data_IF_001376371574
#
_entry.id   IF_001376371574
#
_cell.length_a   1.000
_cell.length_b   1.000
_cell.length_c   1.000
_cell.angle_alpha   90.00
_cell.angle_beta   90.00
_cell.angle_gamma   90.00
#
_symmetry.space_group_name_H-M   'P 1'
#
loop_
_entity.id
_entity.type
_entity.pdbx_description
1 polymer ?
#
# COMPACT_ATOMS: atom_id res chain seq x y z
N UNK A 1 -10.67 -28.51 31.55
CA UNK A 1 -9.78 -28.58 30.46
C UNK A 1 -8.61 -27.11 30.65
N UNK A 2 -8.08 -27.24 31.97
CA UNK A 2 -7.33 -26.10 32.28
C UNK A 2 -6.01 -26.08 32.95
N UNK A 3 -5.38 -27.01 32.68
CA UNK A 3 -3.75 -27.33 33.10
C UNK A 3 -2.99 -28.09 32.14
N UNK A 4 -2.83 -27.08 30.93
CA UNK A 4 -1.87 -27.23 29.99
C UNK A 4 -1.08 -26.32 30.08
N UNK A 5 0.44 -26.24 29.78
CA UNK A 5 1.17 -25.16 29.68
C UNK A 5 1.36 -24.71 27.99
N UNK A 6 1.86 -23.45 28.02
CA UNK A 6 1.77 -22.51 27.16
C UNK A 6 2.61 -23.69 25.82
N UNK A 7 3.20 -24.15 26.56
CA UNK A 7 4.15 -25.07 25.29
C UNK A 7 3.51 -26.23 25.20
N UNK A 8 2.71 -26.98 25.71
CA UNK A 8 2.02 -27.72 25.90
C UNK A 8 0.78 -27.49 24.39
N UNK A 9 0.17 -26.60 24.62
CA UNK A 9 -0.75 -26.12 23.71
C UNK A 9 -0.67 -25.92 22.34
N UNK A 10 0.79 -24.91 22.40
CA UNK A 10 1.69 -24.93 20.79
C UNK A 10 1.68 -26.26 20.15
N UNK A 11 2.22 -27.22 21.17
CA UNK A 11 2.73 -28.51 20.49
C UNK A 11 1.06 -29.37 19.82
N UNK A 12 0.23 -29.05 20.57
CA UNK A 12 -1.03 -29.93 20.63
C UNK A 12 -1.82 -28.55 18.90
N UNK A 13 -1.91 -27.80 18.88
CA UNK A 13 -1.69 -27.30 18.02
C UNK A 13 -1.55 -27.28 16.55
N UNK A 14 0.27 -27.39 16.69
CA UNK A 14 1.11 -28.18 15.44
C UNK A 14 0.10 -29.56 15.36
N UNK A 15 0.10 -30.63 15.98
CA UNK A 15 -0.63 -31.92 15.55
C UNK A 15 -1.66 -31.77 14.99
N UNK A 16 -2.53 -30.70 15.28
CA UNK A 16 -3.87 -30.74 14.68
C UNK A 16 -3.64 -29.73 13.47
N UNK A 17 -2.47 -29.18 13.33
CA UNK A 17 -2.64 -29.07 11.75
C UNK A 17 -1.75 -29.91 11.15
N UNK A 18 -1.00 -30.85 10.74
CA UNK A 18 -0.79 -31.74 10.61
C UNK A 18 -1.78 -32.82 9.89
N UNK A 19 -2.30 -32.83 11.05
CA UNK A 19 -3.95 -33.62 11.00
C UNK A 19 -5.06 -33.14 10.22
N UNK A 20 -4.51 -31.54 9.38
CA UNK A 20 -5.62 -30.79 8.60
C UNK A 20 -6.95 -30.33 9.75
N UNK A 21 -6.59 -30.27 10.87
CA UNK A 21 -7.67 -30.06 11.92
C UNK A 21 -7.54 -28.30 12.04
N UNK A 22 -7.59 -27.33 11.20
CA UNK A 22 -7.13 -25.99 11.14
C UNK A 22 -7.66 -24.94 12.10
N UNK A 23 -8.80 -25.45 12.16
CA UNK A 23 -10.12 -24.35 13.01
C UNK A 23 -9.78 -25.10 14.23
N UNK A 24 -9.38 -25.72 14.62
CA UNK A 24 -9.00 -26.35 16.22
C UNK A 24 -7.95 -25.81 16.78
N UNK A 25 -6.53 -26.12 15.70
CA UNK A 25 -5.52 -25.65 15.66
C UNK A 25 -4.82 -24.39 16.16
N UNK A 26 -5.88 -23.14 15.09
CA UNK A 26 -6.34 -22.00 15.47
C UNK A 26 -6.52 -21.85 16.99
N UNK A 27 -7.61 -22.30 17.35
CA UNK A 27 -7.98 -22.14 18.82
C UNK A 27 -7.15 -22.36 19.77
N UNK A 28 -6.35 -23.26 19.82
CA UNK A 28 -5.24 -23.58 20.83
C UNK A 28 -3.88 -22.78 20.66
N UNK A 29 -3.26 -22.51 19.61
CA UNK A 29 -1.82 -21.64 18.96
C UNK A 29 -2.47 -20.68 19.95
N UNK A 30 -1.29 -20.06 20.69
CA UNK A 30 -0.92 -19.13 21.15
C UNK A 30 -0.01 -17.75 20.41
N UNK A 31 0.43 -18.60 19.30
CA UNK A 31 1.70 -18.11 18.44
C UNK A 31 0.79 -17.00 17.44
N UNK A 32 1.18 -16.12 17.03
CA UNK A 32 0.58 -14.91 16.15
C UNK A 32 1.00 -15.50 14.80
N UNK A 33 2.60 -15.96 14.87
CA UNK A 33 2.50 -16.51 13.42
C UNK A 33 1.82 -17.49 12.32
N UNK A 34 2.05 -18.57 13.75
CA UNK A 34 1.08 -19.44 13.85
C UNK A 34 -0.54 -19.70 13.08
N UNK A 35 -1.24 -18.51 13.46
CA UNK A 35 -2.41 -18.34 13.93
C UNK A 35 -3.09 -17.42 12.76
N UNK A 36 -1.79 -16.81 11.83
CA UNK A 36 -1.94 -16.13 10.56
C UNK A 36 -1.69 -17.09 9.59
N UNK A 37 -0.84 -17.72 9.15
CA UNK A 37 -0.45 -18.77 8.59
C UNK A 37 -1.76 -19.91 8.04
N UNK A 38 -2.56 -20.07 9.26
CA UNK A 38 -3.68 -21.29 9.34
C UNK A 38 -4.96 -20.19 8.91
N UNK A 39 -5.13 -18.98 9.26
CA UNK A 39 -5.63 -18.47 8.96
C UNK A 39 -5.78 -17.84 7.65
N UNK A 40 -5.03 -17.40 6.97
CA UNK A 40 -4.18 -18.14 5.28
C UNK A 40 -4.98 -18.81 4.85
N UNK A 41 -4.46 -20.02 5.49
CA UNK A 41 -4.84 -21.20 4.68
C UNK A 41 -6.59 -21.71 5.12
N UNK A 42 -7.55 -21.34 6.00
CA UNK A 42 -8.50 -21.61 6.04
C UNK A 42 -9.35 -20.58 5.12
N UNK A 43 -8.38 -19.43 4.58
CA UNK A 43 -8.97 -18.24 3.48
C UNK A 43 -10.00 -17.54 4.84
N UNK A 44 -10.14 -17.17 5.63
CA UNK A 44 -10.67 -16.79 6.62
C UNK A 44 -9.91 -15.10 6.89
N UNK A 45 -10.23 -14.48 5.67
CA UNK A 45 -9.31 -12.85 5.53
C UNK A 45 -9.98 -11.80 6.32
N UNK A 46 -10.55 -11.85 7.23
CA UNK A 46 -11.31 -10.79 7.97
C UNK A 46 -10.41 -11.39 9.11
N UNK A 47 -10.42 -12.20 9.42
CA UNK A 47 -10.20 -12.47 11.00
C UNK A 47 -8.20 -12.37 10.67
N UNK A 48 -7.52 -12.56 9.75
CA UNK A 48 -6.26 -12.42 9.55
C UNK A 48 -6.13 -11.00 9.51
N UNK A 49 -6.83 -9.98 8.75
CA UNK A 49 -7.00 -8.40 9.13
C UNK A 49 -6.60 -7.53 10.86
N UNK A 50 -7.71 -8.77 11.14
CA UNK A 50 -7.88 -8.30 12.53
C UNK A 50 -6.53 -8.11 13.16
N UNK A 51 -6.39 -9.71 12.92
CA UNK A 51 -4.97 -10.17 14.00
C UNK A 51 -3.74 -9.13 13.31
N UNK A 52 -3.62 -8.80 12.09
CA UNK A 52 -2.52 -7.84 11.89
C UNK A 52 -2.55 -6.61 12.21
N UNK A 53 -3.49 -5.68 12.28
CA UNK A 53 -4.16 -4.39 12.71
C UNK A 53 -4.06 -4.88 14.40
N UNK A 54 -4.21 -5.63 15.33
CA UNK A 54 -3.83 -5.83 16.46
C UNK A 54 -2.70 -6.04 17.11
N UNK A 55 -2.15 -6.66 15.96
CA UNK A 55 -0.43 -6.76 16.00
C UNK A 55 0.66 -6.04 15.93
N UNK A 56 0.06 -4.86 14.88
CA UNK A 56 0.78 -4.04 14.80
C UNK A 56 0.29 -2.63 15.71
N UNK A 57 -0.40 -2.23 16.56
CA UNK A 57 -1.19 -1.58 17.60
C UNK A 57 -0.08 -2.08 18.87
N UNK A 58 0.13 -3.20 18.75
CA UNK A 58 0.69 -3.56 20.32
C UNK A 58 2.22 -3.55 19.83
N UNK A 59 2.74 -3.45 19.02
CA UNK A 59 4.18 -3.93 18.16
C UNK A 59 4.71 -2.98 17.10
N UNK A 60 4.79 -1.50 17.03
CA UNK A 60 5.40 -0.82 16.22
C UNK A 60 6.09 -1.07 15.30
N UNK A 61 7.51 -1.54 16.33
CA UNK A 61 9.00 -1.72 16.07
C UNK A 61 8.94 -3.00 14.84
N UNK A 62 7.97 -3.90 14.57
CA UNK A 62 7.89 -4.72 13.36
C UNK A 62 7.48 -3.90 12.58
N UNK A 63 7.48 -3.30 12.29
CA UNK A 63 6.27 -2.67 11.47
C UNK A 63 6.98 -2.61 9.63
N UNK A 64 8.36 -2.86 9.75
CA UNK A 64 8.58 -3.70 8.37
C UNK A 64 8.20 -5.27 7.84
N UNK A 65 8.49 -5.88 9.38
CA UNK A 65 8.15 -7.45 8.93
C UNK A 65 6.66 -7.63 8.92
N UNK A 66 5.67 -6.46 9.69
CA UNK A 66 4.28 -6.91 9.32
C UNK A 66 3.56 -5.94 7.44
N UNK A 67 4.59 -4.95 7.27
CA UNK A 67 4.50 -4.83 5.92
C UNK A 67 4.13 -5.26 4.82
N UNK A 68 5.38 -7.13 4.87
CA UNK A 68 5.21 -8.28 4.29
C UNK A 68 4.11 -8.71 4.09
N UNK A 69 3.81 -9.33 5.38
CA UNK A 69 2.62 -10.00 6.04
C UNK A 69 1.20 -8.87 5.04
N UNK A 70 1.10 -7.89 5.17
CA UNK A 70 -0.02 -6.90 4.62
C UNK A 70 -0.55 -7.25 3.52
N UNK A 71 1.01 -7.18 2.74
CA UNK A 71 1.25 -7.19 1.27
C UNK A 71 0.26 -8.92 0.31
N UNK A 72 0.73 -9.97 1.73
CA UNK A 72 0.46 -11.14 1.24
C UNK A 72 -0.84 -11.34 1.69
N UNK A 73 -1.51 -10.62 2.44
CA UNK A 73 -3.14 -10.66 2.52
C UNK A 73 -3.48 -9.85 1.75
N UNK A 74 -3.62 -9.12 1.21
CA UNK A 74 -3.81 -8.15 0.13
C UNK A 74 -3.99 -8.79 -0.96
N UNK A 75 -2.70 -9.37 -1.40
CA UNK A 75 -2.47 -10.58 -2.44
C UNK A 75 -3.81 -11.51 -2.86
N UNK A 76 -3.68 -12.09 -1.31
CA UNK A 76 -4.96 -13.24 -1.35
C UNK A 76 -6.12 -12.81 -1.26
N UNK A 77 -6.30 -11.66 -1.12
CA UNK A 77 -8.01 -10.58 -0.85
C UNK A 77 -7.75 -10.21 -2.49
N UNK A 78 -7.31 -9.74 -2.94
CA UNK A 78 -7.26 -9.79 -4.63
C UNK A 78 -7.82 -10.78 -5.40
N UNK A 79 -7.03 -12.05 -4.88
CA UNK A 79 -7.21 -12.97 -5.71
C UNK A 79 -8.75 -13.65 -5.36
N UNK A 80 -9.09 -13.40 -4.23
CA UNK A 80 -10.64 -13.87 -3.74
C UNK A 80 -11.46 -12.79 -4.07
N UNK A 81 -10.89 -11.89 -5.24
CA UNK A 81 -12.10 -10.70 -5.50
C UNK A 81 -12.24 -9.74 -4.45
N UNK A 82 -11.88 -9.40 -3.25
CA UNK A 82 -11.84 -8.81 -2.05
C UNK A 82 -11.49 -7.95 -2.13
N UNK A 83 -11.69 -6.64 -3.57
CA UNK A 83 -10.94 -5.70 -3.30
C UNK A 83 -10.46 -4.16 -2.51
N UNK A 84 -12.31 -4.17 -1.88
CA UNK A 84 -11.55 -3.28 -0.29
C UNK A 84 -11.16 -3.42 0.58
N UNK A 85 -10.96 -5.02 0.66
CA UNK A 85 -9.58 -5.38 1.98
C UNK A 85 -8.66 -5.29 0.99
N UNK A 86 -8.25 -5.47 0.00
CA UNK A 86 -6.93 -5.46 -0.19
C UNK A 86 -6.25 -3.85 -0.56
N UNK A 87 -7.55 -3.16 -0.91
CA UNK A 87 -7.24 -1.97 -0.76
C UNK A 87 -6.71 -1.40 0.81
N UNK A 88 -7.20 -1.43 1.79
CA UNK A 88 -7.12 -1.49 2.95
C UNK A 88 -5.61 -2.03 3.93
N UNK A 89 -5.17 -3.43 3.03
CA UNK A 89 -4.05 -4.11 3.28
C UNK A 89 -2.93 -3.05 2.83
N UNK A 90 -3.38 -2.85 1.51
CA UNK A 90 -1.88 -2.66 0.45
C UNK A 90 -1.10 -0.94 1.60
N UNK A 91 -2.46 -0.04 1.76
CA UNK A 91 -2.86 1.04 2.76
C UNK A 91 -1.89 1.03 4.16
N UNK A 92 -1.78 0.22 4.82
CA UNK A 92 -1.35 -0.77 5.88
C UNK A 92 0.33 -1.22 5.59
N UNK A 93 0.38 -1.64 4.52
CA UNK A 93 1.24 -2.09 4.03
C UNK A 93 2.52 -1.17 3.65
N UNK A 94 2.05 0.44 3.33
CA UNK A 94 2.67 1.16 2.45
C UNK A 94 2.81 0.65 0.89
N UNK A 95 2.42 -0.52 0.39
CA UNK A 95 2.48 -0.48 -0.60
C UNK A 95 2.25 -0.01 -2.09
N UNK A 96 2.79 0.97 -2.04
CA UNK A 96 2.06 1.95 -3.38
C UNK A 96 2.30 1.59 -4.45
N UNK A 97 2.98 0.60 -5.30
CA UNK A 97 2.90 0.26 -6.56
C UNK A 97 1.60 -0.86 -6.64
N UNK A 98 1.42 -1.13 -5.48
CA UNK A 98 0.07 -2.19 -5.77
C UNK A 98 -1.26 -1.54 -5.72
N UNK A 99 -1.11 -0.72 -4.68
CA UNK A 99 -2.36 0.62 -4.46
C UNK A 99 -2.64 1.24 -5.72
N UNK A 100 -1.23 1.67 -6.81
CA UNK A 100 -1.26 2.25 -7.97
C UNK A 100 -1.93 1.39 -9.15
N UNK A 101 -1.94 0.50 -9.13
CA UNK A 101 -2.62 -0.87 -10.09
C UNK A 101 -3.74 -0.91 -9.74
N UNK A 102 -4.02 -1.48 -8.66
CA UNK A 102 -5.54 -1.14 -7.84
C UNK A 102 -6.59 0.28 -8.10
N UNK A 103 -6.01 1.57 -7.83
CA UNK A 103 -6.80 2.83 -7.85
C UNK A 103 -6.60 3.07 -9.47
N UNK A 104 -6.04 2.75 -10.28
CA UNK A 104 -5.74 3.08 -11.66
C UNK A 104 -6.79 2.44 -12.64
N UNK A 105 -6.79 0.97 -12.19
CA UNK A 105 -8.13 -0.16 -13.17
C UNK A 105 -9.46 0.42 -12.14
N UNK A 106 -9.80 0.99 -10.98
CA UNK A 106 -11.18 1.21 -10.27
C UNK A 106 -11.10 2.65 -10.71
N UNK A 107 -10.52 3.40 -11.48
CA UNK A 107 -10.91 4.94 -11.58
C UNK A 107 -11.21 6.22 -10.60
N UNK A 108 -10.25 5.23 -9.64
CA UNK A 108 -11.06 6.36 -7.88
C UNK A 108 -10.09 7.33 -7.66
N UNK A 109 -10.45 8.48 -8.34
CA UNK A 109 -9.89 9.87 -8.32
C UNK A 109 -9.21 10.54 -7.03
N UNK A 110 -10.15 9.87 -6.00
CA UNK A 110 -9.75 10.69 -4.61
C UNK A 110 -8.90 9.85 -3.95
N UNK A 111 -8.65 8.34 -3.60
CA UNK A 111 -8.05 7.59 -3.10
C UNK A 111 -6.52 7.75 -4.28
N UNK A 112 -6.46 7.93 -5.68
CA UNK A 112 -5.02 8.44 -6.53
C UNK A 112 -4.66 9.76 -5.82
N UNK A 113 -5.56 10.82 -5.64
CA UNK A 113 -4.93 11.81 -4.70
C UNK A 113 -4.08 11.95 -3.78
N UNK A 114 -4.84 11.06 -2.58
CA UNK A 114 -4.22 10.69 -1.43
C UNK A 114 -3.16 9.95 -1.92
N UNK A 115 -2.82 8.77 -2.71
CA UNK A 115 -1.30 8.16 -2.90
C UNK A 115 -0.66 9.08 -3.80
N UNK A 116 -0.81 10.02 -4.23
CA UNK A 116 -0.03 10.94 -5.02
C UNK A 116 0.58 12.19 -3.78
N UNK A 117 0.44 12.67 -2.95
CA UNK A 117 0.78 12.89 -1.79
C UNK A 117 1.31 12.38 -0.92
N UNK A 118 0.87 11.01 -0.54
CA UNK A 118 1.69 10.04 0.44
C UNK A 118 3.64 9.48 -0.68
N UNK A 119 3.00 9.25 -1.46
CA UNK A 119 4.07 8.94 -2.51
C UNK A 119 5.26 10.07 -2.97
N UNK A 120 4.48 11.50 -2.96
CA UNK A 120 5.45 12.63 -2.73
C UNK A 120 6.42 12.92 -1.48
N UNK A 121 5.29 12.90 -0.36
CA UNK A 121 6.53 12.67 0.96
C UNK A 121 7.24 11.43 1.18
N UNK A 122 6.94 10.42 0.54
CA UNK A 122 7.47 9.33 0.60
C UNK A 122 9.18 9.44 -0.35
N UNK A 123 9.16 10.24 -1.21
CA UNK A 123 9.94 10.69 -2.33
C UNK A 123 9.89 10.14 -3.57
N UNK A 124 8.64 8.96 -3.73
CA UNK A 124 8.73 8.67 -5.26
C UNK A 124 7.81 9.43 -6.09
N UNK A 125 8.39 9.99 -6.61
CA UNK A 125 7.78 10.91 -7.38
C UNK A 125 7.27 10.00 -8.68
N UNK A 126 8.03 9.21 -9.48
CA UNK A 126 7.33 8.50 -10.44
C UNK A 126 5.70 7.76 -10.34
N UNK A 127 5.44 7.32 -9.15
CA UNK A 127 4.14 6.60 -8.66
C UNK A 127 3.55 8.02 -8.51
N UNK A 128 3.89 8.88 -7.60
CA UNK A 128 3.05 10.45 -7.49
C UNK A 128 2.40 10.96 -8.94
N UNK A 129 3.58 10.74 -9.84
CA UNK A 129 3.56 11.68 -10.83
C UNK A 129 2.45 10.96 -12.01
N UNK A 130 2.30 9.77 -11.86
CA UNK A 130 1.62 8.53 -12.38
C UNK A 130 0.20 8.92 -11.80
N UNK A 131 -0.15 8.84 -10.39
CA UNK A 131 -0.95 8.85 -9.18
C UNK A 131 -2.15 10.45 -9.98
N UNK A 132 -1.28 11.58 -9.91
CA UNK A 132 -1.66 12.72 -10.68
C UNK A 132 -2.26 12.81 -12.05
N UNK A 133 -1.38 11.98 -12.82
CA UNK A 133 -1.71 12.05 -14.37
C UNK A 133 -3.06 11.18 -14.32
N UNK A 134 -3.71 10.01 -13.51
CA UNK A 134 -4.35 9.15 -13.77
C UNK A 134 -5.85 10.00 -12.60
N UNK A 135 -5.82 11.00 -11.95
CA UNK A 135 -6.41 11.82 -11.77
C UNK A 135 -6.96 12.83 -12.25
N UNK A 136 -6.19 13.28 -13.61
CA UNK A 136 -6.61 13.76 -14.53
C UNK A 136 -6.05 15.50 -13.43
N UNK A 137 -5.14 15.48 -12.66
CA UNK A 137 -4.55 16.36 -12.20
C UNK A 137 -2.95 16.69 -12.79
N UNK A 138 -3.28 17.78 -13.82
CA UNK A 138 -2.43 18.36 -15.19
C UNK A 138 -1.29 19.28 -14.43
N UNK A 139 -2.14 19.94 -13.64
CA UNK A 139 -1.52 21.53 -12.91
C UNK A 139 -0.46 20.95 -11.44
N UNK A 140 -0.97 19.57 -11.06
CA UNK A 140 0.09 18.86 -10.32
C UNK A 140 1.08 18.48 -10.55
N UNK A 141 0.60 17.44 -11.78
CA UNK A 141 2.17 17.02 -12.49
C UNK A 141 2.78 18.16 -13.03
N UNK A 142 2.67 18.85 -13.32
CA UNK A 142 3.73 19.78 -13.90
C UNK A 142 4.55 21.05 -12.66
N UNK A 143 3.82 21.11 -11.36
CA UNK A 143 4.45 21.13 -10.75
C UNK A 143 5.19 20.53 -9.74
N UNK A 144 5.10 18.82 -9.73
CA UNK A 144 6.19 17.95 -9.17
C UNK A 144 7.29 18.20 -10.31
N UNK A 145 7.17 18.20 -11.40
CA UNK A 145 8.20 18.27 -12.47
C UNK A 145 8.63 19.43 -11.94
N UNK A 146 8.66 20.55 -11.97
CA UNK A 146 9.21 21.77 -11.26
C UNK A 146 10.13 21.51 -10.09
N UNK A 147 9.24 20.66 -9.55
CA UNK A 147 9.84 20.14 -7.65
C UNK A 147 11.08 19.32 -8.15
N UNK A 148 11.10 18.64 -9.06
CA UNK A 148 11.81 17.31 -9.00
C UNK A 148 13.10 18.08 -10.20
N UNK A 149 13.13 19.38 -10.49
CA UNK A 149 13.98 20.33 -11.28
C UNK A 149 13.92 19.80 -13.01
N UNK A 150 12.86 19.37 -13.23
CA UNK A 150 12.71 18.92 -14.94
C UNK A 150 11.66 20.04 -15.41
N UNK A 151 12.09 21.36 -15.59
CA UNK A 151 11.39 22.35 -16.03
C UNK A 151 11.45 22.22 -17.73
N UNK A 152 12.03 21.68 -18.20
CA UNK A 152 11.74 21.62 -19.44
C UNK A 152 10.82 20.57 -20.26
N UNK A 153 10.76 19.38 -19.57
CA UNK A 153 9.52 18.37 -19.69
C UNK A 153 8.15 18.88 -19.05
N UNK A 154 8.25 19.72 -17.76
CA UNK A 154 7.25 20.58 -17.60
C UNK A 154 6.46 21.70 -18.25
N UNK A 155 7.26 22.26 -19.02
CA UNK A 155 7.00 23.44 -20.22
C UNK A 155 6.29 22.13 -21.19
N UNK A 156 7.08 21.52 -21.68
CA UNK A 156 6.40 20.41 -22.76
C UNK A 156 5.26 20.09 -22.23
N UNK A 157 4.89 19.15 -21.29
CA UNK A 157 3.69 19.06 -20.56
C UNK A 157 2.56 19.95 -19.97
N UNK A 158 2.98 21.10 -20.06
CA UNK A 158 2.07 22.73 -19.60
C UNK A 158 1.39 22.79 -21.02
N UNK A 159 2.24 22.83 -21.87
CA UNK A 159 2.46 23.25 -23.26
C UNK A 159 1.37 22.40 -24.11
N UNK A 160 1.40 21.20 -23.65
CA UNK A 160 0.77 20.17 -24.92
C UNK A 160 -0.74 19.36 -24.21
N UNK A 161 -1.11 20.09 -23.21
CA UNK A 161 -2.44 19.24 -22.19
C UNK A 161 -2.85 20.70 -21.60
N UNK A 162 -2.73 21.45 -21.86
CA UNK A 162 -3.42 23.04 -21.94
C UNK A 162 -3.32 23.77 -20.55
N UNK A 163 -2.06 24.23 -19.62
CA UNK A 163 -2.15 24.45 -18.39
C UNK A 163 -2.20 25.98 -18.99
N UNK A 164 -2.38 26.75 -17.78
CA UNK A 164 -2.66 27.97 -18.04
C UNK A 164 -1.75 28.79 -18.24
N UNK A 165 -1.89 30.22 -19.12
CA UNK A 165 -0.51 30.52 -20.54
C UNK A 165 0.19 31.60 -19.17
N UNK A 166 -0.45 31.84 -17.96
CA UNK A 166 0.49 32.66 -16.83
C UNK A 166 1.73 31.48 -16.35
N UNK A 167 0.85 30.00 -15.95
CA UNK A 167 1.84 29.31 -15.28
C UNK A 167 2.74 28.81 -16.66
N UNK A 168 2.88 28.66 -17.70
CA UNK A 168 3.47 28.30 -18.36
C UNK A 168 5.09 29.42 -18.81
N UNK A 169 4.60 30.96 -18.89
CA UNK A 169 5.41 31.69 -18.84
C UNK A 169 6.20 31.92 -17.54
N UNK A 170 5.77 31.13 -16.10
CA UNK A 170 6.53 31.20 -14.69
C UNK A 170 7.55 30.03 -14.92
N UNK A 171 7.23 28.95 -15.71
CA UNK A 171 7.69 28.09 -16.10
C UNK A 171 9.32 28.19 -16.92
N UNK A 172 9.04 29.04 -18.39
CA UNK A 172 9.95 29.73 -19.32
C UNK A 172 10.52 30.36 -18.74
N UNK A 173 10.63 31.34 -17.58
CA UNK A 173 11.59 31.95 -16.75
C UNK A 173 12.29 31.02 -15.81
N UNK A 174 11.67 30.24 -15.21
CA UNK A 174 12.74 29.08 -14.19
C UNK A 174 13.31 28.29 -15.14
N UNK A 175 12.98 27.94 -16.30
CA UNK A 175 13.57 26.98 -17.66
C UNK A 175 14.96 28.21 -18.32
N UNK A 176 14.70 29.51 -18.53
CA UNK A 176 15.57 30.22 -18.55
C UNK A 176 16.96 30.27 -17.62
N UNK A 177 16.39 30.40 -16.29
CA UNK A 177 17.28 30.67 -14.94
C UNK A 177 18.36 29.75 -14.57
N UNK A 178 17.53 28.27 -15.38
CA UNK A 178 18.49 27.04 -14.87
C UNK A 178 19.56 26.96 -16.00
N UNK A 179 18.85 27.33 -17.32
CA UNK A 179 20.08 27.66 -18.41
C UNK A 179 21.48 28.54 -18.47
N UNK A 180 21.15 29.66 -17.41
CA UNK A 180 21.87 30.70 -17.38
C UNK A 180 23.20 30.91 -16.10
N UNK A 181 23.99 29.42 -16.46
CA UNK A 181 24.80 29.04 -15.17
C UNK A 181 26.38 28.91 -16.57
#
# INVERSE_FOLDING_TARGET
>A
MTDLSKTELNQLARFFEKLGYLKLSYSLSQDFDSKFQISLSTGDLKQAYQLLSENQESNPSSAHLLSQKWTKLGDLAMAKWQVKLAEDCYWSANDHTSLLLLLSSSNNKSSLARLAEATEKSGEYNISFQSLWLCGNKEGCVDLLIKTGRTVEAMFLGRTYGVSSEKLESIAGLWKAAIVV
#
